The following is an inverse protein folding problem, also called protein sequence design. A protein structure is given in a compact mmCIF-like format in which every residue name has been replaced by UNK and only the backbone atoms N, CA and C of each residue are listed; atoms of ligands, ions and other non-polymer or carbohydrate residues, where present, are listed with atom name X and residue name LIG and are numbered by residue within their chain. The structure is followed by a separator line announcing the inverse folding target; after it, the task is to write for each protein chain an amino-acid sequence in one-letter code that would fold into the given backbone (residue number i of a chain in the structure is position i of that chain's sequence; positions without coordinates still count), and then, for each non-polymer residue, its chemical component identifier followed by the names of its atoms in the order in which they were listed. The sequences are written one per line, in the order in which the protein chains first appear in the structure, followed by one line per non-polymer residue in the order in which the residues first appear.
data_IF_587586521862
#
_entry.id   IF_587586521862
#
_cell.length_a   1.000
_cell.length_b   1.000
_cell.length_c   1.000
_cell.angle_alpha   90.00
_cell.angle_beta   90.00
_cell.angle_gamma   90.00
#
_symmetry.space_group_name_H-M   'P 1'
#
loop_
_entity.id
_entity.type
_entity.pdbx_description
1 polymer ?
#
# COMPACT_ATOMS: atom_id res chain seq x y z
N UNK A 1 27.07 2.22 -8.73
CA UNK A 1 27.89 1.50 -7.69
C UNK A 1 26.82 0.63 -6.88
N UNK A 2 27.50 -0.41 -6.66
CA UNK A 2 26.93 -1.91 -6.05
C UNK A 2 26.06 -1.60 -4.54
N UNK A 3 24.36 -1.82 -4.57
CA UNK A 3 23.96 -1.83 -3.04
C UNK A 3 22.88 -2.62 -3.43
N UNK A 4 22.67 -3.61 -4.78
CA UNK A 4 21.72 -4.02 -4.98
C UNK A 4 21.32 -5.53 -4.35
N UNK A 5 22.75 -6.32 -3.57
CA UNK A 5 22.90 -7.50 -3.65
C UNK A 5 22.52 -7.85 -2.13
N UNK A 6 22.31 -6.68 -0.73
CA UNK A 6 22.04 -7.12 0.64
C UNK A 6 21.28 -6.61 1.01
N UNK A 7 19.91 -6.56 0.04
CA UNK A 7 19.15 -6.31 0.73
C UNK A 7 17.60 -6.82 -0.49
N UNK A 8 17.78 -7.87 -0.83
CA UNK A 8 16.84 -8.88 -1.70
C UNK A 8 16.01 -9.52 -0.56
N UNK A 9 14.69 -8.87 -0.29
CA UNK A 9 14.09 -9.77 0.62
C UNK A 9 13.45 -10.93 0.16
N UNK A 10 13.69 -12.39 0.55
CA UNK A 10 13.26 -13.84 0.73
C UNK A 10 11.89 -13.50 0.94
N UNK A 11 10.66 -13.26 0.00
CA UNK A 11 9.27 -13.42 0.37
C UNK A 11 8.94 -14.80 1.06
N UNK A 12 9.77 -15.91 0.61
CA UNK A 12 8.98 -16.95 1.32
C UNK A 12 9.30 -17.20 2.70
N UNK A 13 9.85 -16.12 3.30
CA UNK A 13 10.34 -16.10 4.57
C UNK A 13 9.73 -15.01 5.38
N UNK A 14 9.26 -14.29 4.31
CA UNK A 14 8.04 -13.00 4.88
C UNK A 14 7.10 -13.25 4.79
N UNK A 15 6.21 -13.83 4.27
CA UNK A 15 4.95 -14.31 3.81
C UNK A 15 4.43 -15.62 4.29
N UNK A 16 2.95 -15.66 4.48
CA UNK A 16 2.47 -17.09 4.97
C UNK A 16 3.16 -18.03 3.64
N UNK A 17 3.13 -19.45 4.22
CA UNK A 17 3.62 -20.53 3.48
C UNK A 17 2.34 -20.33 2.05
N UNK A 18 3.14 -21.00 1.36
CA UNK A 18 2.09 -20.99 -0.01
C UNK A 18 1.31 -19.46 -0.95
N UNK A 19 1.97 -18.63 0.07
CA UNK A 19 1.28 -17.13 -0.43
C UNK A 19 1.28 -16.68 -1.61
N UNK A 20 2.34 -16.90 -2.11
CA UNK A 20 2.86 -16.71 -3.72
C UNK A 20 2.30 -17.56 -5.04
N UNK A 21 1.66 -18.58 -4.95
CA UNK A 21 1.12 -19.94 -5.69
C UNK A 21 -0.26 -19.67 -5.58
N UNK A 22 -0.77 -19.60 -4.21
CA UNK A 22 -1.90 -18.84 -4.02
C UNK A 22 -2.63 -17.52 -4.69
N UNK A 23 -1.63 -16.92 -5.21
CA UNK A 23 -2.10 -15.48 -5.46
C UNK A 23 -1.51 -15.39 -6.71
N UNK A 24 -1.27 -16.16 -7.51
CA UNK A 24 -0.38 -15.93 -8.95
C UNK A 24 -1.53 -15.75 -10.22
N UNK A 25 -2.97 -16.33 -9.92
CA UNK A 25 -4.04 -15.79 -10.95
C UNK A 25 -4.43 -14.37 -10.39
N UNK A 26 -4.17 -13.85 -9.26
CA UNK A 26 -5.13 -12.69 -8.62
C UNK A 26 -3.81 -11.51 -8.85
N UNK A 27 -2.33 -11.72 -9.08
CA UNK A 27 -1.68 -10.46 -9.10
C UNK A 27 -0.16 -10.51 -8.76
N UNK A 28 0.41 -10.03 -9.33
CA UNK A 28 1.70 -10.09 -8.95
C UNK A 28 2.51 -9.66 -7.18
N UNK A 29 3.39 -10.04 -7.25
CA UNK A 29 4.06 -9.65 -5.91
C UNK A 29 5.48 -9.11 -6.35
N UNK A 30 5.68 -7.76 -6.06
CA UNK A 30 6.75 -6.75 -6.78
C UNK A 30 7.64 -6.92 -5.72
N UNK A 31 9.18 -6.90 -5.97
CA UNK A 31 10.21 -7.21 -4.72
C UNK A 31 10.80 -5.08 -4.61
N UNK A 32 10.59 -4.33 -4.05
CA UNK A 32 11.26 -3.13 -3.39
C UNK A 32 10.66 -1.98 -4.01
N UNK A 33 10.19 -1.87 -5.33
CA UNK A 33 9.96 -1.04 -6.01
C UNK A 33 8.90 -1.44 -7.39
N UNK A 34 7.53 -0.92 -7.80
CA UNK A 34 7.14 -1.08 -9.15
C UNK A 34 6.28 0.08 -9.23
N UNK A 35 6.29 0.28 -10.72
CA UNK A 35 6.27 1.84 -11.58
C UNK A 35 5.29 2.07 -10.84
N UNK A 36 4.93 2.95 -10.09
CA UNK A 36 3.99 3.64 -10.18
C UNK A 36 2.92 4.30 -10.75
N UNK A 37 3.77 5.22 -11.25
CA UNK A 37 3.03 6.07 -12.84
C UNK A 37 2.54 5.38 -13.16
N UNK A 38 2.84 3.85 -13.94
CA UNK A 38 1.98 3.45 -14.78
C UNK A 38 1.44 2.15 -14.28
N UNK A 39 1.40 2.21 -13.14
CA UNK A 39 0.07 1.25 -12.46
C UNK A 39 -1.07 2.50 -12.39
N UNK A 40 -0.59 3.72 -11.84
CA UNK A 40 -1.68 4.45 -11.67
C UNK A 40 -1.96 5.68 -12.46
N UNK A 41 -1.20 5.55 -13.55
CA UNK A 41 -1.24 6.44 -14.37
C UNK A 41 -0.63 7.94 -14.38
N UNK A 42 -0.47 8.00 -13.07
CA UNK A 42 0.05 8.90 -11.81
C UNK A 42 1.28 8.75 -10.93
N UNK A 43 1.67 10.07 -10.15
CA UNK A 43 2.46 9.39 -9.70
C UNK A 43 2.85 9.77 -8.41
N UNK A 44 1.55 10.80 -7.93
CA UNK A 44 1.35 10.94 -6.48
C UNK A 44 0.04 11.14 -5.78
N UNK A 45 -0.48 11.00 -4.45
CA UNK A 45 -1.87 11.43 -3.79
C UNK A 45 -2.43 12.08 -4.72
N UNK A 46 -1.90 13.39 -5.05
CA UNK A 46 -2.69 14.73 -5.46
C UNK A 46 -2.89 14.42 -6.75
N UNK A 47 -2.22 13.73 -7.65
CA UNK A 47 -3.14 13.30 -9.20
C UNK A 47 -3.75 11.77 -8.93
N UNK A 48 -3.59 11.08 -7.99
CA UNK A 48 -4.39 10.27 -7.27
C UNK A 48 -5.95 10.74 -7.69
N UNK A 49 -5.78 11.53 -6.18
CA UNK A 49 -7.32 12.46 -6.50
C UNK A 49 -7.75 13.14 -7.97
N UNK A 50 -6.98 13.83 -8.51
CA UNK A 50 -7.05 14.63 -9.57
C UNK A 50 -7.65 13.16 -10.66
N UNK A 51 -7.30 12.58 -10.93
CA UNK A 51 -7.74 10.97 -11.69
C UNK A 51 -8.84 10.49 -11.12
N UNK A 52 -9.40 10.84 -10.25
CA UNK A 52 -10.84 10.19 -9.33
C UNK A 52 -10.18 8.94 -8.88
N UNK A 53 -8.98 8.49 -8.51
CA UNK A 53 -8.74 7.09 -8.47
C UNK A 53 -9.33 6.66 -6.99
N UNK A 54 -9.81 5.97 -6.27
CA UNK A 54 -10.33 5.42 -4.73
C UNK A 54 -9.32 4.74 -3.92
N UNK A 55 -9.68 5.39 -3.11
CA UNK A 55 -8.01 5.24 -2.44
C UNK A 55 -8.19 4.24 -0.69
N UNK A 56 -7.43 3.33 -0.59
CA UNK A 56 -8.00 2.57 0.96
C UNK A 56 -6.38 3.63 1.84
N UNK A 57 -7.06 4.25 2.57
CA UNK A 57 -6.19 5.36 3.11
C UNK A 57 -5.52 4.55 4.52
N UNK A 58 -4.27 3.51 4.40
CA UNK A 58 -3.49 3.50 5.51
C UNK A 58 -2.37 4.60 6.02
N UNK A 59 -1.96 5.21 6.96
CA UNK A 59 -1.28 6.29 7.43
C UNK A 59 -0.49 5.32 7.99
N UNK A 60 1.11 5.34 7.54
CA UNK A 60 2.64 5.06 8.49
C UNK A 60 3.36 6.18 9.34
N UNK A 61 3.36 7.50 8.63
CA UNK A 61 3.83 8.58 9.59
C UNK A 61 3.63 9.73 9.16
N UNK A 62 4.07 10.63 10.19
CA UNK A 62 3.71 12.30 9.72
C UNK A 62 2.48 12.80 9.28
N UNK A 63 2.95 13.36 8.12
CA UNK A 63 1.60 13.98 7.97
C UNK A 63 0.56 13.24 6.43
N UNK A 64 0.92 12.43 6.95
CA UNK A 64 -0.16 11.09 5.82
C UNK A 64 -1.26 10.88 7.03
N UNK A 65 -1.54 10.79 8.33
CA UNK A 65 -2.57 11.38 9.49
C UNK A 65 -3.68 11.89 8.79
N UNK A 66 -2.93 13.04 8.23
CA UNK A 66 -3.55 14.17 7.92
C UNK A 66 -4.39 14.11 6.54
N UNK A 67 -3.50 13.68 5.53
CA UNK A 67 -3.96 13.50 4.25
C UNK A 67 -5.16 12.49 4.65
N UNK A 68 -5.23 11.59 5.58
CA UNK A 68 -6.09 10.33 5.31
C UNK A 68 -7.66 10.82 5.82
N UNK A 69 -7.55 12.05 6.70
CA UNK A 69 -8.81 12.58 7.43
C UNK A 69 -9.33 13.50 6.20
N UNK A 70 -8.15 14.68 5.54
CA UNK A 70 -8.60 14.88 3.99
C UNK A 70 -9.80 14.30 3.01
N UNK A 71 -9.06 13.19 2.86
CA UNK A 71 -9.13 12.04 1.60
C UNK A 71 -10.69 11.61 2.09
N UNK A 72 -10.13 11.40 3.42
CA UNK A 72 -11.36 10.12 3.66
C UNK A 72 -13.05 10.86 4.58
N UNK A 73 -13.00 11.95 4.85
CA UNK A 73 -13.94 13.01 6.26
C UNK A 73 -13.80 13.93 4.93
N UNK A 74 -13.56 14.69 4.29
CA UNK A 74 -13.87 16.20 3.39
C UNK A 74 -14.13 15.86 2.28
N UNK A 75 -13.11 14.70 0.95
CA UNK A 75 -13.46 14.54 0.00
C UNK A 75 -14.06 13.39 -0.21
N UNK A 76 -14.45 12.40 0.35
CA UNK A 76 -15.15 11.27 0.30
C UNK A 76 -14.37 10.27 -1.21
N UNK A 77 -13.51 10.11 -1.00
CA UNK A 77 -12.16 9.75 -2.09
C UNK A 77 -11.85 8.51 -1.55
N UNK A 78 -11.93 8.32 -0.02
CA UNK A 78 -11.28 7.07 0.61
C UNK A 78 -11.93 6.20 1.79
N UNK A 79 -11.58 5.14 1.75
CA UNK A 79 -11.85 4.37 2.94
C UNK A 79 -10.72 4.04 4.23
N UNK A 80 -11.31 4.27 5.25
CA UNK A 80 -9.84 4.30 6.20
C UNK A 80 -9.53 2.66 6.13
N UNK A 81 -8.61 2.78 6.86
CA UNK A 81 -8.27 1.22 7.36
C UNK A 81 -8.49 1.20 9.09
N UNK A 82 -8.75 0.04 9.45
CA UNK A 82 -9.11 0.00 10.75
C UNK A 82 -7.96 -0.58 11.37
N UNK A 83 -7.51 0.66 12.76
CA UNK A 83 -6.73 0.46 13.11
C UNK A 83 -6.62 0.33 14.35
N UNK A 84 -5.89 -0.78 15.23
CA UNK A 84 -6.17 -1.15 16.74
C UNK A 84 -5.58 0.17 17.11
N UNK A 85 -5.94 0.75 18.90
CA UNK A 85 -5.66 1.32 19.83
C UNK A 85 -3.97 1.72 19.91
N UNK A 86 -3.08 1.10 19.36
CA UNK A 86 -1.79 1.56 19.46
C UNK A 86 -1.55 1.38 18.21
N UNK A 87 -2.11 2.37 16.99
CA UNK A 87 -2.11 2.54 16.21
C UNK A 87 -1.58 1.20 14.91
N UNK A 88 -1.52 0.11 14.87
CA UNK A 88 -1.61 -0.86 14.13
C UNK A 88 -2.46 -1.54 13.09
N UNK A 89 -2.27 -2.16 12.33
CA UNK A 89 -3.76 -2.85 11.28
C UNK A 89 -3.52 -4.40 11.38
N UNK A 90 -4.60 -4.98 12.22
CA UNK A 90 -4.41 -6.70 12.43
C UNK A 90 -4.67 -7.17 10.89
N UNK A 91 -3.94 -8.09 10.28
CA UNK A 91 -4.01 -9.17 9.28
C UNK A 91 -4.63 -10.55 9.46
N UNK A 92 -5.76 -10.15 10.50
CA UNK A 92 -6.89 -11.52 10.60
C UNK A 92 -7.73 -11.25 9.39
N UNK A 93 -8.24 -12.32 8.47
CA UNK A 93 -9.12 -12.47 7.59
C UNK A 93 -10.05 -12.53 8.74
N UNK A 94 -10.79 -11.56 7.95
CA UNK A 94 -12.45 -11.57 8.18
C UNK A 94 -13.28 -12.89 7.30
#
# INVERSE_FOLDING_TARGET
MATSSLLDPDLDSLLPGGFLEQNEERGPVVKNWAPQAEVLSHDSIVEAVYAGVPMVAWPLYTEQRLNRVVLVEKLKLALPMNESENGFVNASKV
#
